data_IF_873879108630
#
_entry.id   IF_873879108630
#
_cell.length_a   1.000
_cell.length_b   1.000
_cell.length_c   1.000
_cell.angle_alpha   90.00
_cell.angle_beta   90.00
_cell.angle_gamma   90.00
#
_symmetry.space_group_name_H-M   'P 1'
#
loop_
_entity.id
_entity.type
_entity.pdbx_description
1 polymer ?
#
# COMPACT_ATOMS: atom_id res chain seq x y z
N UNK A 1 35.81 -20.06 -40.62
CA UNK A 1 34.92 -19.74 -41.29
C UNK A 1 33.75 -19.43 -40.90
N UNK A 2 33.75 -19.87 -40.26
CA UNK A 2 31.81 -20.07 -39.19
C UNK A 2 31.82 -18.52 -38.46
N UNK A 3 32.77 -18.00 -37.67
CA UNK A 3 33.01 -17.00 -37.13
C UNK A 3 31.74 -15.53 -37.66
N UNK A 4 31.84 -15.53 -38.67
CA UNK A 4 30.94 -13.82 -39.58
C UNK A 4 29.59 -14.72 -39.53
N UNK A 5 29.34 -15.73 -40.41
CA UNK A 5 27.96 -15.93 -40.07
C UNK A 5 27.07 -15.83 -38.86
N UNK A 6 27.76 -16.48 -37.87
CA UNK A 6 27.38 -16.56 -36.66
C UNK A 6 27.02 -14.94 -35.88
N UNK A 7 27.96 -14.07 -36.14
CA UNK A 7 27.80 -12.92 -35.91
C UNK A 7 26.81 -12.40 -36.41
N UNK A 8 26.72 -12.77 -37.84
CA UNK A 8 25.60 -11.40 -38.53
C UNK A 8 23.83 -12.34 -38.20
N UNK A 9 24.27 -13.90 -38.19
CA UNK A 9 22.76 -14.06 -37.86
C UNK A 9 22.28 -13.62 -36.27
N UNK A 10 23.53 -13.29 -35.23
CA UNK A 10 23.36 -12.98 -33.76
C UNK A 10 22.69 -11.73 -34.35
N UNK A 11 23.24 -10.58 -34.78
CA UNK A 11 22.59 -9.27 -34.95
C UNK A 11 21.61 -8.72 -35.99
N UNK A 12 21.38 -10.00 -36.77
CA UNK A 12 19.68 -10.23 -37.44
C UNK A 12 18.62 -10.78 -36.25
N UNK A 13 19.12 -11.18 -35.53
CA UNK A 13 17.80 -11.95 -34.36
C UNK A 13 17.97 -10.92 -33.36
N UNK A 14 18.65 -9.95 -32.70
CA UNK A 14 18.47 -9.01 -32.38
C UNK A 14 18.03 -8.01 -32.66
N UNK A 15 18.22 -7.64 -34.23
CA UNK A 15 17.25 -6.26 -34.68
C UNK A 15 16.08 -7.09 -35.03
N UNK A 16 15.65 -8.13 -35.48
CA UNK A 16 14.31 -8.34 -35.77
C UNK A 16 13.82 -8.74 -34.38
N UNK A 17 13.86 -9.24 -32.77
CA UNK A 17 13.44 -9.42 -32.10
C UNK A 17 12.64 -7.93 -31.51
N UNK A 18 11.90 -7.27 -32.27
CA UNK A 18 11.35 -5.87 -31.82
C UNK A 18 10.44 -5.95 -33.04
N UNK A 19 10.66 -6.14 -34.03
CA UNK A 19 9.44 -5.96 -35.34
C UNK A 19 8.38 -6.93 -35.19
N UNK A 20 8.93 -8.95 -34.61
CA UNK A 20 7.66 -9.12 -34.13
C UNK A 20 7.35 -8.77 -32.91
N UNK A 21 6.10 -7.68 -32.90
CA UNK A 21 5.36 -8.00 -31.75
C UNK A 21 4.54 -9.27 -31.62
N UNK A 22 3.93 -9.20 -30.13
CA UNK A 22 3.50 -10.57 -29.98
C UNK A 22 2.21 -10.61 -31.39
N UNK A 23 1.32 -11.33 -31.60
CA UNK A 23 -0.04 -11.82 -32.17
C UNK A 23 -1.20 -11.03 -31.58
N UNK A 24 -1.63 -10.14 -32.28
CA UNK A 24 -2.22 -9.27 -31.98
C UNK A 24 -3.65 -10.01 -32.18
N UNK A 25 -4.33 -10.11 -31.05
CA UNK A 25 -5.52 -11.33 -30.73
C UNK A 25 -6.61 -10.28 -30.42
N UNK A 26 -6.48 -9.36 -30.52
CA UNK A 26 -8.10 -8.20 -30.07
C UNK A 26 -9.29 -7.91 -30.81
N UNK A 27 -10.00 -8.57 -29.60
CA UNK A 27 -11.10 -8.63 -30.69
C UNK A 27 -12.10 -7.19 -29.96
N UNK A 28 -13.07 -6.46 -30.68
CA UNK A 28 -13.87 -5.42 -29.86
C UNK A 28 -15.17 -6.30 -29.62
N UNK A 29 -15.79 -6.09 -28.24
CA UNK A 29 -16.77 -6.45 -27.80
C UNK A 29 -17.90 -5.66 -28.24
N UNK A 30 -18.69 -5.59 -29.04
CA UNK A 30 -19.78 -5.32 -29.09
C UNK A 30 -20.63 -4.55 -28.21
N UNK A 31 -20.51 -4.27 -27.38
CA UNK A 31 -21.42 -3.40 -26.07
C UNK A 31 -21.88 -2.16 -26.04
N UNK A 32 -22.88 -2.08 -26.88
CA UNK A 32 -24.06 -1.35 -26.52
C UNK A 32 -23.64 0.20 -26.14
N UNK A 33 -22.48 1.27 -26.73
CA UNK A 33 -22.53 2.40 -26.65
C UNK A 33 -21.60 2.33 -24.52
N UNK A 34 -20.42 1.61 -24.85
CA UNK A 34 -19.62 2.15 -23.76
C UNK A 34 -18.17 2.36 -24.86
N UNK A 35 -17.45 3.97 -24.52
CA UNK A 35 -16.48 3.75 -25.56
C UNK A 35 -15.38 3.59 -25.09
N UNK A 36 -15.11 2.51 -24.40
CA UNK A 36 -13.44 2.27 -23.80
C UNK A 36 -13.15 0.88 -24.12
N UNK A 37 -12.20 1.08 -24.58
CA UNK A 37 -11.78 -0.68 -25.20
C UNK A 37 -11.30 -1.62 -24.30
N UNK A 38 -11.25 -2.32 -23.34
CA UNK A 38 -11.08 -3.32 -22.11
C UNK A 38 -10.55 -4.93 -23.04
N UNK A 39 -9.37 -5.28 -22.53
CA UNK A 39 -8.71 -6.12 -22.84
C UNK A 39 -8.50 -7.60 -21.40
N UNK A 40 -9.12 -8.77 -21.68
CA UNK A 40 -8.15 -9.90 -21.10
C UNK A 40 -7.23 -9.97 -20.99
N UNK A 41 -6.66 -10.36 -20.12
CA UNK A 41 -5.24 -10.78 -19.80
C UNK A 41 -4.91 -12.36 -20.08
N UNK A 42 -5.65 -12.93 -20.17
CA UNK A 42 -6.41 -14.34 -20.96
C UNK A 42 -6.95 -14.58 -22.06
N UNK A 43 -6.49 -14.39 -23.16
CA UNK A 43 -7.67 -14.79 -24.43
C UNK A 43 -8.45 -15.88 -24.40
N UNK A 44 -10.14 -15.44 -24.62
CA UNK A 44 -11.09 -16.47 -23.80
C UNK A 44 -11.00 -17.85 -24.46
N UNK A 45 -10.14 -17.86 -25.76
CA UNK A 45 -9.90 -19.49 -25.84
C UNK A 45 -9.00 -20.26 -25.22
N UNK A 46 -8.26 -19.35 -24.35
CA UNK A 46 -7.19 -20.10 -23.72
C UNK A 46 -8.03 -20.28 -22.20
N UNK A 47 -9.29 -20.17 -22.04
CA UNK A 47 -9.99 -20.16 -20.35
C UNK A 47 -10.21 -21.54 -20.37
N UNK A 48 -10.28 -22.45 -21.17
CA UNK A 48 -10.11 -23.57 -21.45
C UNK A 48 -9.10 -24.45 -20.84
N UNK A 49 -8.09 -23.52 -20.82
CA UNK A 49 -6.83 -24.57 -20.30
C UNK A 49 -6.64 -24.54 -18.73
N UNK A 50 -7.63 -23.84 -18.08
CA UNK A 50 -8.40 -23.92 -16.70
C UNK A 50 -9.13 -25.00 -16.45
N UNK A 51 -8.60 -25.90 -15.26
CA UNK A 51 -9.55 -26.84 -14.73
C UNK A 51 -11.29 -26.16 -14.46
N UNK A 52 -11.55 -24.91 -14.52
CA UNK A 52 -12.76 -24.00 -14.14
C UNK A 52 -12.53 -23.05 -14.74
N UNK A 53 -13.84 -22.34 -15.56
CA UNK A 53 -14.14 -20.56 -16.37
C UNK A 53 -13.47 -20.25 -15.19
N UNK A 54 -12.06 -19.39 -15.49
CA UNK A 54 -11.65 -18.46 -14.88
C UNK A 54 -12.19 -17.07 -14.91
N UNK A 55 -13.32 -16.90 -15.75
CA UNK A 55 -14.37 -15.89 -15.11
C UNK A 55 -15.28 -15.66 -14.44
N UNK A 56 -15.42 -16.80 -13.55
CA UNK A 56 -16.29 -17.12 -12.99
C UNK A 56 -15.74 -18.39 -12.07
N UNK A 57 -15.80 -17.67 -10.97
CA UNK A 57 -15.20 -18.18 -9.73
C UNK A 57 -16.06 -18.25 -8.65
N UNK A 58 -16.80 -19.71 -8.51
CA UNK A 58 -17.87 -20.27 -7.26
C UNK A 58 -17.85 -20.07 -5.98
N UNK A 59 -18.04 -19.05 -5.41
CA UNK A 59 -17.42 -19.06 -3.52
C UNK A 59 -18.66 -20.36 -3.36
N UNK A 60 -17.62 -21.71 -2.96
CA UNK A 60 -18.35 -22.66 -1.95
C UNK A 60 -18.33 -22.30 -0.61
N UNK A 61 -19.74 -22.35 0.45
CA UNK A 61 -19.96 -22.25 1.91
C UNK A 61 -18.84 -24.13 1.96
N UNK A 62 -18.41 -24.31 2.71
CA UNK A 62 -17.15 -25.08 2.95
C UNK A 62 -17.85 -26.20 3.81
N UNK A 63 -18.97 -25.62 4.60
CA UNK A 63 -19.86 -26.07 5.94
C UNK A 63 -21.04 -27.18 4.86
N UNK A 64 -21.54 -26.79 3.94
CA UNK A 64 -23.06 -26.91 3.14
C UNK A 64 -22.23 -28.08 1.54
N UNK A 65 -21.03 -27.01 1.47
CA UNK A 65 -20.17 -27.85 -0.43
C UNK A 65 -20.93 -27.34 -1.65
N UNK A 66 -21.99 -26.40 -0.93
CA UNK A 66 -22.54 -25.80 -2.01
C UNK A 66 -22.38 -24.42 -2.78
N UNK A 67 -22.54 -24.28 -4.02
CA UNK A 67 -22.30 -23.17 -4.46
C UNK A 67 -23.39 -21.99 -3.38
N UNK A 68 -22.53 -20.64 -3.55
CA UNK A 68 -23.39 -19.69 -2.67
C UNK A 68 -23.31 -18.51 -3.34
N UNK A 69 -22.40 -18.28 -4.63
CA UNK A 69 -22.27 -16.80 -5.09
C UNK A 69 -21.06 -17.00 -6.73
N UNK A 70 -21.38 -16.73 -7.55
CA UNK A 70 -20.54 -16.07 -8.69
C UNK A 70 -20.21 -15.30 -8.90
N UNK A 71 -18.32 -14.97 -8.82
CA UNK A 71 -17.37 -13.92 -8.93
C UNK A 71 -16.46 -13.91 -9.97
N UNK A 72 -16.07 -12.62 -10.45
CA UNK A 72 -15.14 -12.68 -11.74
C UNK A 72 -13.57 -11.73 -11.07
N UNK A 73 -13.07 -12.12 -11.99
CA UNK A 73 -11.24 -11.16 -12.09
C UNK A 73 -11.55 -10.07 -12.53
N UNK A 74 -10.99 -9.01 -11.73
CA UNK A 74 -10.97 -7.65 -12.49
C UNK A 74 -9.48 -7.69 -12.81
N UNK A 75 -9.26 -7.23 -13.92
CA UNK A 75 -7.46 -7.10 -14.61
C UNK A 75 -7.28 -5.62 -14.53
N UNK A 76 -5.99 -5.62 -13.50
CA UNK A 76 -5.68 -4.42 -13.65
C UNK A 76 -4.55 -4.76 -13.91
N UNK A 77 -4.10 -3.33 -15.10
CA UNK A 77 -3.26 -3.06 -16.21
C UNK A 77 -3.41 -1.48 -17.01
N UNK A 78 -2.46 -1.08 -16.90
CA UNK A 78 -2.70 -0.03 -18.44
C UNK A 78 -2.53 -0.62 -19.90
N UNK A 79 -3.44 0.30 -20.31
CA UNK A 79 -4.12 0.11 -21.65
C UNK A 79 -3.05 0.72 -23.18
N UNK A 80 -2.29 1.54 -22.07
CA UNK A 80 -1.70 2.64 -23.23
C UNK A 80 0.00 2.24 -23.08
N UNK A 81 0.50 1.23 -22.77
CA UNK A 81 2.35 0.88 -22.41
C UNK A 81 2.95 2.09 -23.49
N UNK A 82 3.82 2.47 -23.40
CA UNK A 82 4.63 3.63 -23.89
C UNK A 82 3.79 5.08 -24.28
N UNK A 83 2.54 5.21 -23.98
CA UNK A 83 1.78 6.47 -23.85
C UNK A 83 2.38 7.19 -22.85
N UNK A 84 2.00 8.70 -22.83
CA UNK A 84 2.83 10.04 -21.63
C UNK A 84 1.63 10.09 -20.12
N UNK A 85 0.78 8.93 -20.82
CA UNK A 85 -0.94 8.82 -20.30
C UNK A 85 -1.06 7.54 -19.25
N UNK A 86 0.25 6.53 -19.43
CA UNK A 86 0.54 5.60 -18.58
C UNK A 86 0.40 5.44 -17.18
N UNK A 87 -0.72 5.98 -16.75
CA UNK A 87 -1.21 5.65 -15.55
C UNK A 87 -1.84 4.45 -15.06
N UNK A 88 -1.17 3.73 -14.37
CA UNK A 88 -1.88 2.40 -13.23
C UNK A 88 -3.07 3.28 -12.35
N UNK A 89 -3.55 2.56 -12.38
CA UNK A 89 -5.08 2.94 -10.82
C UNK A 89 -4.24 3.17 -9.63
N UNK A 90 -3.16 4.10 -9.37
CA UNK A 90 -2.23 4.61 -8.52
C UNK A 90 -1.12 3.34 -8.11
N UNK A 91 -0.53 3.47 -9.40
CA UNK A 91 1.22 2.50 -9.75
C UNK A 91 1.55 3.21 -11.00
N UNK A 92 3.08 3.42 -10.45
CA UNK A 92 3.80 4.22 -11.64
C UNK A 92 4.82 2.70 -12.40
N UNK A 93 4.12 1.76 -13.14
CA UNK A 93 4.45 1.04 -13.81
C UNK A 93 5.41 -0.63 -13.74
N UNK A 94 5.86 -0.43 -12.08
CA UNK A 94 6.18 -1.41 -11.33
C UNK A 94 5.73 -1.66 -10.31
N UNK A 95 4.96 -0.92 -9.32
CA UNK A 95 4.68 -0.64 -8.33
C UNK A 95 3.23 -0.39 -7.83
N UNK A 96 2.74 -1.01 -7.01
CA UNK A 96 1.13 -1.00 -6.81
C UNK A 96 1.34 -1.45 -4.99
N UNK A 97 0.26 -0.93 -4.31
CA UNK A 97 0.18 -1.53 -2.80
C UNK A 97 -1.20 -1.51 -2.70
N UNK A 98 -1.79 -3.15 -2.41
CA UNK A 98 -2.78 -3.33 -2.69
C UNK A 98 -3.46 -3.27 -1.37
N UNK A 99 -4.55 -3.03 -0.53
CA UNK A 99 -5.15 -3.04 0.52
C UNK A 99 -6.40 -3.37 0.60
N UNK A 100 -7.39 -4.03 1.24
CA UNK A 100 -8.28 -4.09 1.40
C UNK A 100 -8.95 -3.60 2.91
N UNK A 101 -10.79 -3.12 2.93
CA UNK A 101 -10.45 -3.36 4.61
C UNK A 101 -12.01 -3.93 4.90
N UNK A 102 -12.31 -3.42 5.83
CA UNK A 102 -13.68 -4.51 6.39
C UNK A 102 -14.75 -4.65 5.99
N UNK A 103 -15.25 -3.66 4.44
CA UNK A 103 -16.51 -3.04 3.44
C UNK A 103 -16.25 -4.32 2.05
N UNK A 104 -14.59 -4.59 1.75
CA UNK A 104 -13.98 -5.31 0.88
C UNK A 104 -13.58 -4.32 -0.20
N UNK A 105 -13.80 -2.84 0.15
CA UNK A 105 -13.06 -1.95 -0.26
C UNK A 105 -11.59 -1.81 -0.69
N UNK A 106 -11.15 -2.15 -1.82
CA UNK A 106 -9.72 -2.05 -2.72
C UNK A 106 -9.44 -0.77 -2.98
N UNK A 107 -7.89 -1.01 -1.95
CA UNK A 107 -7.64 0.54 -2.43
C UNK A 107 -6.09 0.44 -2.98
N UNK A 108 -5.86 1.09 -3.39
CA UNK A 108 -4.02 1.03 -4.47
C UNK A 108 -3.20 2.59 -3.96
N UNK A 109 -2.32 2.50 -3.67
CA UNK A 109 -1.11 3.43 -3.92
C UNK A 109 0.30 3.24 -4.00
N UNK A 110 0.76 2.46 -5.16
CA UNK A 110 2.14 2.59 -5.75
C UNK A 110 1.88 3.48 -6.51
N UNK A 111 1.21 4.92 -6.81
CA UNK A 111 1.32 6.25 -7.74
C UNK A 111 1.51 7.16 -6.33
N UNK A 112 1.59 8.44 -7.26
CA UNK A 112 0.76 9.60 -6.34
C UNK A 112 0.55 9.80 -5.08
N UNK A 113 -1.04 8.98 -5.44
CA UNK A 113 -2.23 9.68 -4.19
C UNK A 113 -2.90 8.37 -4.74
N UNK A 114 -4.14 8.12 -3.26
CA UNK A 114 -4.73 7.39 -3.28
C UNK A 114 -5.43 6.85 -4.08
N UNK A 115 -6.07 5.48 -4.89
CA UNK A 115 -7.00 5.04 -5.35
C UNK A 115 -7.71 4.17 -4.80
N UNK A 116 -8.72 4.00 -4.82
CA UNK A 116 -9.90 3.26 -4.56
C UNK A 116 -10.97 2.74 -5.61
N UNK A 117 -11.29 1.06 -5.28
CA UNK A 117 -12.69 0.54 -5.73
C UNK A 117 -13.63 0.24 -5.37
N UNK A 118 -14.85 0.26 -5.55
CA UNK A 118 -16.10 0.23 -4.28
C UNK A 118 -16.79 -1.23 -5.22
N UNK A 119 -16.09 -1.48 -6.53
CA UNK A 119 -17.06 -2.85 -7.27
C UNK A 119 -15.86 -3.55 -7.60
N UNK A 120 -14.95 -3.63 -6.92
CA UNK A 120 -14.03 -5.13 -6.45
C UNK A 120 -13.00 -4.36 -8.25
N UNK A 121 -12.29 -3.03 -7.81
CA UNK A 121 -11.73 -3.01 -8.64
C UNK A 121 -12.11 -2.85 -10.41
N UNK A 122 -12.98 -3.22 -10.68
CA UNK A 122 -13.61 -2.74 -12.47
C UNK A 122 -13.57 -1.01 -12.48
N UNK A 123 -14.01 -0.06 -11.60
CA UNK A 123 -13.20 0.71 -11.59
C UNK A 123 -13.18 1.53 -10.50
N UNK A 124 -12.17 2.98 -10.73
CA UNK A 124 -11.24 3.23 -9.64
C UNK A 124 -11.81 5.03 -9.47
N UNK A 125 -11.59 5.46 -8.46
CA UNK A 125 -11.37 6.73 -7.54
C UNK A 125 -9.97 6.97 -7.18
N UNK A 126 -9.73 8.26 -7.95
CA UNK A 126 -8.11 8.65 -7.35
C UNK A 126 -8.89 10.06 -6.61
N UNK A 127 -8.15 9.84 -5.24
CA UNK A 127 -8.58 11.24 -4.59
C UNK A 127 -7.32 12.19 -4.68
N UNK A 128 -7.57 13.81 -5.06
CA UNK A 128 -5.91 13.87 -5.24
C UNK A 128 -6.20 15.77 -4.42
N UNK A 129 -5.40 15.79 -3.43
CA UNK A 129 -5.02 16.63 -2.41
C UNK A 129 -5.51 18.28 -3.00
N UNK A 130 -5.99 19.32 -2.18
CA UNK A 130 -5.78 20.65 -3.07
C UNK A 130 -4.39 20.97 -2.33
N UNK A 131 -4.04 21.79 -3.45
CA UNK A 131 -2.89 22.67 -3.66
C UNK A 131 -2.62 23.21 -1.66
N UNK A 132 -3.54 23.84 -1.52
CA UNK A 132 -3.72 24.97 -0.18
C UNK A 132 -4.32 23.52 0.96
N UNK A 133 -3.59 23.24 1.72
CA UNK A 133 -3.76 22.55 3.15
C UNK A 133 -4.97 23.67 3.91
N UNK A 134 -5.52 23.66 4.27
CA UNK A 134 -6.43 24.60 5.04
C UNK A 134 -6.83 23.88 6.50
N UNK A 135 -6.84 22.51 6.78
CA UNK A 135 -6.94 21.86 8.04
C UNK A 135 -5.73 22.25 8.90
N UNK A 136 -6.32 22.79 10.19
CA UNK A 136 -5.42 23.28 11.27
C UNK A 136 -4.55 22.02 12.41
N UNK A 137 -5.41 20.90 11.72
CA UNK A 137 -4.76 19.63 11.91
C UNK A 137 -3.27 19.12 11.84
N UNK A 138 -2.71 19.86 10.61
CA UNK A 138 -1.12 19.65 10.52
C UNK A 138 -0.26 21.12 10.94
N UNK A 139 0.64 20.35 11.73
CA UNK A 139 1.60 20.79 12.51
C UNK A 139 3.17 21.19 11.55
N UNK A 140 3.01 20.56 10.63
CA UNK A 140 4.61 20.86 9.68
C UNK A 140 4.09 21.71 8.82
N UNK A 141 2.61 21.16 8.03
CA UNK A 141 3.09 22.34 6.98
C UNK A 141 1.56 22.33 6.77
N UNK A 142 1.28 23.57 5.87
CA UNK A 142 -0.30 24.06 4.76
C UNK A 142 0.01 24.31 3.06
N UNK A 143 1.13 24.15 2.66
CA UNK A 143 1.36 24.14 1.29
C UNK A 143 1.86 23.10 0.68
N UNK A 144 1.42 22.79 -0.39
CA UNK A 144 2.18 22.01 -0.72
C UNK A 144 3.26 22.07 -1.78
N UNK A 145 4.45 21.93 -1.47
CA UNK A 145 5.66 22.00 -2.07
C UNK A 145 6.08 21.64 -3.68
N UNK A 146 4.96 20.42 -3.82
CA UNK A 146 5.45 20.05 -5.12
C UNK A 146 5.07 20.74 -6.30
N UNK A 147 6.06 20.71 -7.17
CA UNK A 147 6.10 21.60 -8.48
C UNK A 147 5.70 20.53 -9.75
N UNK A 148 6.04 19.35 -9.49
CA UNK A 148 5.52 18.17 -10.40
C UNK A 148 5.01 16.75 -9.93
N UNK A 149 4.02 16.36 -9.30
CA UNK A 149 3.85 14.87 -8.66
C UNK A 149 4.02 13.85 -9.85
N UNK A 150 5.11 13.15 -9.39
CA UNK A 150 5.78 12.13 -10.36
C UNK A 150 6.28 10.89 -9.63
N UNK A 151 5.81 9.46 -9.97
CA UNK A 151 6.78 8.26 -9.55
C UNK A 151 6.84 8.43 -7.86
N UNK A 152 5.59 8.82 -7.58
CA UNK A 152 4.99 9.06 -5.79
C UNK A 152 5.02 6.91 -5.62
N UNK A 153 5.28 6.73 -4.49
CA UNK A 153 5.38 5.85 -4.41
C UNK A 153 5.11 5.34 -2.63
N UNK A 154 3.79 4.59 -2.07
CA UNK A 154 3.74 4.67 -1.30
C UNK A 154 3.05 3.32 -0.46
N UNK A 155 1.81 3.38 0.59
CA UNK A 155 1.41 2.39 0.95
C UNK A 155 0.45 2.55 1.90
N UNK A 156 -1.04 2.00 1.97
CA UNK A 156 -1.93 2.20 1.82
C UNK A 156 -2.68 1.00 2.53
N UNK A 157 -3.48 1.31 4.12
CA UNK A 157 -3.51 -0.02 4.76
C UNK A 157 -5.21 0.95 6.02
N UNK A 158 -5.98 -0.33 6.47
CA UNK A 158 -7.11 0.47 7.34
C UNK A 158 -6.27 0.46 8.87
N UNK A 159 -6.71 0.72 10.02
CA UNK A 159 -6.56 1.15 11.29
C UNK A 159 -7.59 0.42 11.27
N UNK A 160 -7.51 -0.11 12.96
CA UNK A 160 -8.50 -0.84 13.70
C UNK A 160 -10.22 -0.30 14.04
N UNK A 161 -10.16 1.29 13.54
CA UNK A 161 -11.43 1.56 14.04
C UNK A 161 -12.05 2.00 12.48
N UNK A 162 -11.40 1.35 11.52
CA UNK A 162 -11.82 1.63 9.89
C UNK A 162 -11.39 3.09 9.12
N UNK A 163 -10.49 3.55 9.97
CA UNK A 163 -9.70 4.63 9.19
C UNK A 163 -8.70 4.03 8.06
N UNK A 164 -8.54 4.68 7.06
CA UNK A 164 -7.80 4.60 5.83
C UNK A 164 -6.50 5.58 6.17
N UNK A 165 -5.14 4.26 6.47
CA UNK A 165 -4.20 5.30 6.64
C UNK A 165 -2.92 5.04 5.25
N UNK A 166 -2.92 6.18 4.54
CA UNK A 166 -2.17 6.03 3.33
C UNK A 166 -0.80 7.12 3.66
N UNK A 167 -0.08 6.89 3.07
CA UNK A 167 1.06 8.02 2.99
C UNK A 167 2.22 7.75 1.70
N UNK A 168 2.65 8.48 1.09
CA UNK A 168 3.04 8.56 -0.21
C UNK A 168 4.26 8.90 -0.23
N UNK A 169 5.92 9.21 -0.55
CA UNK A 169 6.48 10.15 -1.15
C UNK A 169 7.20 10.19 -2.67
N UNK A 170 7.67 11.56 -2.48
CA UNK A 170 8.01 12.29 -4.08
C UNK A 170 9.44 12.19 -4.06
N UNK A 171 10.05 12.24 -5.24
CA UNK A 171 11.87 11.63 -5.25
C UNK A 171 11.91 13.32 -5.73
N UNK A 172 11.50 14.26 -6.40
CA UNK A 172 11.46 14.81 -6.98
C UNK A 172 11.85 17.03 -6.27
N UNK A 173 12.16 17.78 -7.20
CA UNK A 173 11.91 19.10 -7.15
C UNK A 173 11.27 20.03 -6.51
N UNK A 174 11.45 19.99 -5.12
CA UNK A 174 10.25 20.55 -4.08
C UNK A 174 11.08 22.06 -4.05
N UNK A 175 10.40 23.10 -3.59
CA UNK A 175 10.72 24.28 -3.34
C UNK A 175 12.30 24.36 -2.15
N UNK A 176 11.91 22.97 -1.83
CA UNK A 176 13.76 23.01 -0.85
C UNK A 176 15.00 21.77 -0.77
N UNK A 177 14.16 21.13 -2.37
CA UNK A 177 15.36 20.42 -3.10
C UNK A 177 15.32 19.13 -1.95
N UNK A 178 14.16 18.73 -1.42
CA UNK A 178 14.82 17.40 -0.71
C UNK A 178 13.23 16.49 -1.45
N UNK A 179 13.46 15.21 -0.83
CA UNK A 179 11.94 14.79 -0.83
C UNK A 179 10.69 14.66 0.07
N UNK A 180 9.99 14.45 -0.21
CA UNK A 180 8.63 14.74 0.56
C UNK A 180 7.70 14.03 1.03
N UNK A 181 7.62 13.86 2.17
CA UNK A 181 6.55 12.96 2.70
C UNK A 181 4.99 13.54 3.12
N UNK A 182 4.33 12.87 2.53
CA UNK A 182 2.58 13.27 2.46
C UNK A 182 2.30 11.58 3.64
N UNK A 183 1.33 12.40 4.63
CA UNK A 183 0.48 11.25 5.32
C UNK A 183 -0.73 12.41 4.90
N UNK A 184 -1.70 10.64 4.30
CA UNK A 184 -2.69 11.27 4.21
C UNK A 184 -3.74 10.30 5.18
N UNK A 185 -4.62 10.58 5.43
CA UNK A 185 -5.95 10.28 6.37
C UNK A 185 -7.38 10.32 5.49
N UNK A 186 -7.71 8.63 5.32
CA UNK A 186 -9.30 8.26 4.55
C UNK A 186 -10.54 8.17 6.13
N UNK A 187 -11.32 9.44 6.09
CA UNK A 187 -12.23 8.87 7.17
C UNK A 187 -13.26 8.76 6.92
N UNK A 188 -13.82 7.08 6.65
CA UNK A 188 -14.78 7.05 6.44
C UNK A 188 -16.16 7.50 6.68
N UNK A 189 -16.75 8.18 6.39
CA UNK A 189 -18.14 8.33 6.34
C UNK A 189 -19.72 7.08 5.69
N UNK A 190 -19.14 6.62 4.92
CA UNK A 190 -20.06 5.50 4.61
C UNK A 190 -19.28 4.00 4.56
N UNK A 191 -20.19 3.35 3.86
CA UNK A 191 -19.15 1.93 3.51
C UNK A 191 -18.20 1.95 2.22
N UNK A 192 -19.00 3.08 1.46
CA UNK A 192 -18.51 3.35 0.03
C UNK A 192 -17.99 4.77 -0.12
N UNK A 193 -17.69 5.48 0.93
CA UNK A 193 -17.51 6.99 1.03
C UNK A 193 -16.21 7.44 2.09
N UNK A 194 -15.78 8.32 1.81
CA UNK A 194 -14.08 8.71 2.20
C UNK A 194 -13.98 10.44 2.12
N UNK A 195 -14.15 10.92 3.78
CA UNK A 195 -13.28 12.14 3.64
C UNK A 195 -11.87 12.56 3.53
N UNK A 196 -11.17 12.63 2.75
CA UNK A 196 -9.68 12.55 2.71
C UNK A 196 -8.94 13.96 3.58
N UNK A 197 -8.31 13.66 4.29
CA UNK A 197 -7.20 14.73 5.07
C UNK A 197 -5.53 14.47 4.64
N UNK A 198 -4.33 15.73 4.44
CA UNK A 198 -3.54 15.24 4.23
C UNK A 198 -2.21 16.38 5.26
N UNK A 199 -1.24 15.54 5.68
CA UNK A 199 -0.45 16.56 6.15
C UNK A 199 1.02 16.12 5.32
N UNK A 200 1.65 17.50 5.22
CA UNK A 200 3.04 17.19 4.66
C UNK A 200 4.07 17.28 5.74
N UNK A 201 4.72 16.23 5.92
CA UNK A 201 5.62 16.46 7.40
C UNK A 201 7.01 16.42 6.83
N UNK A 202 7.20 17.65 7.20
CA UNK A 202 8.76 18.54 6.91
C UNK A 202 10.25 18.08 7.90
N UNK A 203 10.04 18.16 9.15
CA UNK A 203 10.41 17.79 10.48
C UNK A 203 11.19 16.67 10.24
N UNK A 204 12.38 16.66 10.04
CA UNK A 204 12.93 15.40 9.99
C UNK A 204 12.59 14.12 8.76
N UNK A 205 13.39 14.84 7.46
CA UNK A 205 13.29 13.93 6.14
C UNK A 205 14.49 12.86 6.18
N UNK A 206 14.51 11.98 7.04
CA UNK A 206 14.93 10.36 6.81
C UNK A 206 14.28 10.16 5.27
N UNK A 207 15.58 10.19 4.15
CA UNK A 207 14.79 9.93 3.02
C UNK A 207 14.42 8.56 3.18
N UNK A 208 12.73 8.66 3.04
CA UNK A 208 12.28 7.39 2.07
C UNK A 208 12.65 7.14 1.10
N UNK A 209 13.56 6.45 0.81
CA UNK A 209 14.06 5.76 -0.84
C UNK A 209 13.43 4.26 -0.60
N UNK A 210 12.60 4.56 -1.54
CA UNK A 210 11.88 3.28 -1.94
C UNK A 210 10.52 3.42 -0.85
N UNK A 211 9.68 2.27 -1.01
CA UNK A 211 8.62 2.19 -0.46
C UNK A 211 8.43 1.96 0.82
N UNK A 212 7.81 3.04 1.26
CA UNK A 212 7.13 3.18 3.13
C UNK A 212 6.42 1.77 3.16
N UNK A 213 7.34 0.87 4.34
CA UNK A 213 6.57 -0.14 5.04
C UNK A 213 5.44 0.48 5.87
N UNK A 214 3.88 0.12 6.66
CA UNK A 214 3.47 0.89 7.25
C UNK A 214 2.61 -0.60 8.49
N UNK A 215 2.35 -0.22 9.40
CA UNK A 215 1.36 -1.18 10.34
C UNK A 215 0.85 -0.10 11.24
N UNK A 216 -0.34 -0.78 11.67
CA UNK A 216 -1.40 0.14 12.21
C UNK A 216 -0.68 -0.57 14.50
N UNK A 217 -0.60 0.20 14.88
CA UNK A 217 -0.63 -0.48 16.74
C UNK A 217 -2.06 -0.19 17.01
N UNK A 218 -2.57 -1.42 17.85
CA UNK A 218 -4.05 -1.26 18.08
C UNK A 218 -3.62 -0.94 20.02
N UNK A 219 -4.99 0.47 19.68
CA UNK A 219 -4.45 0.93 21.13
C UNK A 219 -5.60 0.70 22.10
N UNK A 220 -6.38 1.19 23.21
CA UNK A 220 -6.20 2.68 23.19
C UNK A 220 -4.36 2.97 23.89
N UNK A 221 -3.60 4.30 23.20
CA UNK A 221 -2.41 4.60 22.99
C UNK A 221 -2.47 6.12 23.76
N UNK A 222 -1.56 6.00 25.02
CA UNK A 222 -1.27 7.08 25.84
C UNK A 222 0.07 7.61 25.86
N UNK A 223 0.11 8.41 24.50
CA UNK A 223 1.16 8.87 23.83
C UNK A 223 2.60 9.73 24.67
N UNK A 224 3.57 9.26 25.13
CA UNK A 224 4.51 9.94 25.41
C UNK A 224 3.97 11.91 25.14
N UNK A 225 4.40 13.25 25.47
CA UNK A 225 4.02 14.41 25.52
C UNK A 225 5.22 14.52 24.18
N UNK A 226 6.00 13.80 23.50
CA UNK A 226 7.00 13.91 22.70
C UNK A 226 5.97 13.65 21.62
N UNK A 227 5.42 12.59 21.53
CA UNK A 227 4.44 12.03 20.31
C UNK A 227 3.26 12.31 20.05
N UNK A 228 2.66 12.89 21.04
CA UNK A 228 1.32 13.55 21.36
C UNK A 228 1.43 14.59 20.25
N UNK A 229 0.12 14.77 19.44
CA UNK A 229 -0.08 15.63 18.12
C UNK A 229 -1.45 16.72 19.11
N UNK A 230 -1.91 17.74 18.10
CA UNK A 230 -3.10 18.53 18.52
C UNK A 230 -3.96 17.69 18.18
N UNK A 231 -3.87 17.08 17.26
CA UNK A 231 -5.51 15.56 17.39
C UNK A 231 -5.55 14.47 17.76
N UNK A 232 -4.54 14.30 18.78
CA UNK A 232 -4.59 13.12 19.94
C UNK A 232 -3.40 12.96 20.87
N UNK A 233 -3.47 13.23 22.59
CA UNK A 233 -2.39 13.30 23.20
C UNK A 233 -2.97 12.46 24.35
N UNK A 234 -4.25 11.38 24.38
CA UNK A 234 -4.27 10.61 25.63
C UNK A 234 -5.61 9.55 24.54
N UNK A 235 -5.49 8.45 25.47
CA UNK A 235 -6.73 7.04 24.62
C UNK A 235 -6.97 7.25 22.96
N UNK A 236 -5.94 7.40 22.21
CA UNK A 236 -5.35 7.51 20.93
C UNK A 236 -5.90 5.86 20.70
N UNK A 237 -7.02 6.29 19.43
CA UNK A 237 -7.46 4.57 19.17
C UNK A 237 -6.78 3.57 18.67
N UNK A 238 -5.91 4.34 17.91
CA UNK A 238 -4.16 3.39 17.20
C UNK A 238 -2.88 4.43 16.92
N UNK A 239 -2.43 3.76 16.80
CA UNK A 239 -1.22 5.23 16.00
C UNK A 239 -0.60 4.21 15.09
N UNK A 240 -0.40 4.64 13.90
CA UNK A 240 0.63 4.58 12.67
C UNK A 240 1.77 4.33 12.58
N UNK A 241 2.56 3.29 12.43
CA UNK A 241 4.03 3.10 12.41
C UNK A 241 4.53 3.24 11.19
N UNK A 242 5.55 3.43 10.84
CA UNK A 242 6.15 3.57 9.49
C UNK A 242 7.56 3.67 9.16
N UNK A 243 8.10 2.75 7.95
CA UNK A 243 9.63 2.88 7.72
C UNK A 243 10.08 2.61 6.53
N UNK A 244 10.97 3.63 6.34
CA UNK A 244 11.75 3.41 5.07
C UNK A 244 11.91 1.56 4.58
N UNK A 245 12.11 1.49 3.47
CA UNK A 245 12.10 -0.21 2.87
C UNK A 245 13.83 -0.58 3.04
N UNK A 246 14.51 0.73 3.32
CA UNK A 246 16.13 0.05 3.31
C UNK A 246 16.61 0.33 4.82
N UNK A 247 15.40 0.81 5.83
CA UNK A 247 16.28 0.53 7.39
C UNK A 247 15.29 0.01 8.10
N UNK A 248 14.59 -0.96 7.54
CA UNK A 248 13.73 -1.97 8.61
C UNK A 248 14.40 -2.88 8.85
N UNK A 249 15.62 -2.80 8.82
CA UNK A 249 16.86 -3.75 9.26
C UNK A 249 17.67 -2.99 10.71
N UNK A 250 17.07 -2.00 10.99
CA UNK A 250 18.60 -1.15 11.58
C UNK A 250 17.79 -0.41 13.04
N UNK A 251 18.50 0.01 13.73
CA UNK A 251 17.29 1.43 14.44
C UNK A 251 16.89 2.39 14.26
N UNK A 252 16.76 2.73 12.61
CA UNK A 252 16.79 3.96 12.24
C UNK A 252 15.67 4.33 11.28
N UNK A 253 15.30 5.00 10.80
CA UNK A 253 14.19 5.08 9.92
C UNK A 253 12.72 5.29 9.95
N UNK A 254 12.24 4.73 11.63
CA UNK A 254 11.18 4.66 12.06
C UNK A 254 10.56 5.70 12.30
N UNK A 255 9.26 6.09 12.06
CA UNK A 255 8.16 7.24 12.61
C UNK A 255 6.96 6.78 12.96
N UNK A 256 6.88 7.38 13.70
CA UNK A 256 5.20 6.85 14.85
C UNK A 256 4.30 8.20 14.50
N UNK A 257 2.98 7.94 14.05
CA UNK A 257 1.61 9.29 14.52
C UNK A 257 0.65 8.53 15.09
N UNK A 258 0.15 9.08 16.18
CA UNK A 258 -0.74 8.76 16.69
C UNK A 258 -2.25 9.35 16.40
N UNK A 259 -2.22 9.92 14.90
CA UNK A 259 -3.51 10.58 14.23
C UNK A 259 -3.41 10.51 13.06
N UNK A 260 -1.83 9.79 12.32
CA UNK A 260 -2.16 9.31 11.23
C UNK A 260 -1.69 10.60 9.98
N UNK A 261 -1.57 11.80 10.54
CA UNK A 261 -1.27 12.91 9.71
C UNK A 261 0.43 13.86 10.00
N UNK A 262 0.35 14.01 11.34
CA UNK A 262 1.83 13.99 11.90
C UNK A 262 2.30 13.00 12.68
N UNK A 263 3.78 12.81 11.84
CA UNK A 263 4.68 11.77 12.23
C UNK A 263 5.74 12.89 12.95
N UNK A 264 6.53 11.86 13.61
CA UNK A 264 7.36 11.70 14.26
C UNK A 264 8.44 10.87 14.57
N UNK A 265 9.65 10.86 14.57
CA UNK A 265 10.91 9.67 14.53
C UNK A 265 10.65 9.26 15.98
N UNK A 266 10.81 7.81 15.68
CA UNK A 266 10.87 7.45 17.00
C UNK A 266 12.41 6.22 17.15
N UNK A 267 12.92 6.00 17.70
CA UNK A 267 14.18 5.22 18.17
C UNK A 267 13.76 3.95 18.26
N UNK A 268 13.81 2.80 17.85
CA UNK A 268 13.44 1.63 18.51
C UNK A 268 14.92 0.83 18.83
N UNK A 269 15.09 -0.36 19.99
CA UNK A 269 15.83 -0.43 20.92
C UNK A 269 16.81 -1.14 19.92
N UNK A 270 18.15 -1.12 19.66
CA UNK A 270 18.81 -1.84 19.53
C UNK A 270 19.17 -3.73 19.04
N UNK A 271 19.26 -4.59 18.03
CA UNK A 271 18.88 -5.74 18.10
C UNK A 271 20.17 -6.82 18.98
N UNK A 272 20.99 -5.52 19.00
CA UNK A 272 22.00 -6.26 19.94
C UNK A 272 22.19 -5.84 20.82
N UNK A 273 21.20 -4.97 21.70
CA UNK A 273 21.07 -4.23 23.27
C UNK A 273 20.78 -5.48 23.91
N UNK A 274 19.49 -6.61 23.45
CA UNK A 274 19.12 -7.69 24.38
C UNK A 274 18.61 -6.89 25.55
N UNK A 275 17.94 -8.25 25.93
CA UNK A 275 17.21 -7.86 27.69
C UNK A 275 16.68 -9.32 28.54
N UNK A 276 16.14 -9.06 29.46
CA UNK A 276 15.34 -9.97 30.09
C UNK A 276 14.26 -9.68 29.09
N UNK A 277 13.03 -11.02 29.20
CA UNK A 277 11.87 -10.44 28.61
C UNK A 277 11.17 -9.56 29.93
N UNK A 278 10.87 -8.54 29.35
CA UNK A 278 9.87 -7.84 30.12
C UNK A 278 8.67 -8.18 29.97
N UNK A 279 8.13 -8.52 29.16
CA UNK A 279 6.82 -9.06 29.38
C UNK A 279 6.40 -10.64 28.60
N UNK A 280 5.27 -11.48 29.47
CA UNK A 280 5.45 -12.45 28.92
C UNK A 280 3.70 -12.65 28.00
N UNK A 281 3.35 -12.56 26.71
CA UNK A 281 2.15 -12.39 26.15
C UNK A 281 1.61 -13.99 25.96
N UNK A 282 0.06 -13.88 25.40
CA UNK A 282 -0.85 -15.09 25.90
C UNK A 282 -1.05 -14.99 23.72
N UNK A 283 -0.50 -15.21 22.95
CA UNK A 283 -0.94 -15.25 21.25
C UNK A 283 -2.18 -16.19 21.22
N UNK A 284 -2.49 -16.74 22.21
CA UNK A 284 -4.07 -17.84 22.00
C UNK A 284 -5.21 -17.06 22.24
N UNK A 285 -5.54 -16.60 20.92
CA UNK A 285 -7.19 -15.62 20.68
C UNK A 285 -7.94 -16.84 20.56
N UNK A 286 -9.03 -16.22 21.08
CA UNK A 286 -10.40 -17.41 20.91
C UNK A 286 -11.44 -16.53 20.55
N UNK A 287 -11.70 -15.37 20.16
CA UNK A 287 -12.54 -14.53 19.88
C UNK A 287 -11.96 -13.76 19.28
N UNK A 288 -11.45 -13.59 17.61
CA UNK A 288 -10.62 -12.26 17.25
C UNK A 288 -11.79 -11.79 16.27
N UNK A 289 -12.01 -10.94 16.26
CA UNK A 289 -13.01 -10.15 15.46
C UNK A 289 -12.94 -10.01 14.02
N UNK A 290 -13.32 -9.76 12.82
CA UNK A 290 -13.23 -9.87 11.66
C UNK A 290 -11.97 -8.53 11.23
N UNK A 291 -11.27 -7.53 12.41
CA UNK A 291 -10.69 -6.81 12.06
C UNK A 291 -9.34 -7.59 11.86
N UNK A 292 -9.02 -8.63 12.40
CA UNK A 292 -7.73 -9.56 11.60
C UNK A 292 -7.64 -10.07 10.57
N UNK A 293 -8.84 -9.99 9.62
CA UNK A 293 -8.34 -10.21 8.43
C UNK A 293 -7.80 -9.86 7.62
N UNK A 294 -8.09 -8.21 7.80
CA UNK A 294 -7.52 -7.02 7.05
C UNK A 294 -6.30 -5.95 7.99
N UNK A 295 -6.04 -6.45 9.49
CA UNK A 295 -5.07 -5.76 9.76
C UNK A 295 -3.95 -7.47 9.88
N UNK A 296 -3.80 -7.41 8.86
CA UNK A 296 -1.92 -8.27 8.76
C UNK A 296 -0.59 -7.84 9.33
N UNK A 297 0.08 -9.11 9.78
CA UNK A 297 1.26 -8.32 9.77
C UNK A 297 2.19 -8.40 8.46
N UNK A 298 3.23 -7.17 8.56
CA UNK A 298 3.72 -6.60 7.71
C UNK A 298 5.11 -7.00 7.72
N UNK A 299 5.36 -8.13 6.53
CA UNK A 299 6.56 -8.88 6.11
C UNK A 299 8.00 -8.08 6.73
N UNK A 300 7.90 -6.61 5.90
CA UNK A 300 9.07 -6.41 5.72
C UNK A 300 9.35 -5.08 7.20
N UNK A 301 8.52 -4.74 7.87
CA UNK A 301 8.65 -4.28 8.73
C UNK A 301 8.54 -5.36 9.87
N UNK A 302 8.87 -6.33 9.67
CA UNK A 302 8.30 -8.04 10.70
C UNK A 302 7.84 -7.45 12.05
N UNK A 303 7.05 -6.49 11.81
CA UNK A 303 5.75 -6.59 12.78
C UNK A 303 4.43 -6.41 12.72
N UNK A 304 4.03 -7.63 13.95
CA UNK A 304 2.74 -8.07 13.92
C UNK A 304 1.30 -7.44 15.06
N UNK A 305 0.65 -6.68 14.49
CA UNK A 305 -0.21 -6.04 15.58
C UNK A 305 -0.87 -6.67 16.66
N UNK A 306 -1.00 -7.24 17.77
CA UNK A 306 -1.52 -7.49 18.65
C UNK A 306 -2.78 -7.61 19.16
N UNK A 307 -3.70 -8.70 19.08
CA UNK A 307 -4.86 -7.73 19.66
C UNK A 307 -5.35 -7.60 21.17
N UNK A 308 -4.67 -8.47 21.91
CA UNK A 308 -4.91 -7.42 23.02
C UNK A 308 -3.95 -5.90 23.76
N UNK A 309 -3.42 -5.15 22.29
CA UNK A 309 -2.73 -3.84 22.06
C UNK A 309 -1.42 -4.15 21.67
N UNK A 310 -0.53 -2.83 21.06
CA UNK A 310 0.90 -2.80 20.83
C UNK A 310 1.29 -3.57 19.48
N UNK A 311 2.25 -3.51 19.24
CA UNK A 311 3.34 -4.06 18.02
C UNK A 311 4.27 -5.07 18.74
N UNK A 312 4.21 -6.23 18.11
CA UNK A 312 5.06 -7.17 18.28
C UNK A 312 5.88 -7.57 17.12
N UNK A 313 7.08 -7.10 17.21
CA UNK A 313 8.45 -7.57 16.25
C UNK A 313 9.06 -8.84 16.72
N UNK A 314 8.82 -10.21 16.07
CA UNK A 314 9.28 -11.17 16.19
C UNK A 314 10.87 -11.23 15.90
N UNK A 315 11.16 -11.97 17.07
CA UNK A 315 12.83 -12.72 16.85
C UNK A 315 13.89 -10.99 16.22
N UNK A 316 13.52 -10.18 17.20
CA UNK A 316 14.31 -8.39 16.79
C UNK A 316 15.66 -8.66 17.30
N UNK A 317 15.91 -9.47 18.65
CA UNK A 317 17.33 -9.17 19.32
C UNK A 317 17.80 -10.63 19.09
N UNK A 318 19.13 -9.98 18.83
CA UNK A 318 20.32 -11.21 18.61
C UNK A 318 20.66 -12.73 19.36
N UNK A 319 19.87 -12.47 20.02
CA UNK A 319 19.55 -13.53 21.23
C UNK A 319 18.02 -14.70 20.74
N UNK A 320 17.69 -14.07 20.15
CA UNK A 320 16.42 -14.75 19.13
C UNK A 320 14.86 -14.04 20.27
N UNK A 321 15.12 -13.23 21.18
CA UNK A 321 13.90 -12.94 22.34
C UNK A 321 13.28 -11.33 21.32
N UNK A 322 12.12 -11.67 21.28
CA UNK A 322 11.26 -10.37 20.58
C UNK A 322 11.04 -8.67 21.20
N UNK A 323 11.31 -7.98 20.18
CA UNK A 323 10.76 -6.73 20.61
C UNK A 323 9.44 -6.32 21.12
N UNK A 324 8.80 -5.78 21.69
CA UNK A 324 7.93 -5.23 22.22
C UNK A 324 6.96 -4.16 21.97
N UNK A 325 6.20 -3.24 21.45
CA UNK A 325 6.09 -1.90 21.68
C UNK A 325 4.56 -2.02 21.95
N UNK A 326 4.45 -1.22 23.39
CA UNK A 326 2.55 -0.93 24.07
C UNK A 326 2.40 0.47 23.47
#
# INVERSE_FOLDING_TARGET
MLRVPLLVLLLLATSLGGCLGPEDFRSQPDDGGFNESVRLVIPEENFSDFPYDVRNFSVIDPSAMEEVDERFWSVYGTVNIGQSDEHNYGGNCCEHYLTTDQDGIIYNLGGEWPWWSTDRGLTWEEWVPPAVNTDLGCEEGQLDPTIEPGLGEGSIIQAPNGDILAMTWFPYPSIDGVDQFYAILGKKTSSTSIEWEWCWNSVDKEPFYDRSWQVPVVGPIDPPPEYATNKCSSNCPWASMVVSNFWSYNEQGYQISVDGLNYRPIQIPDSNAGGEADIVFDLYFENLGPEWDYMQPHREMRASPIPSGGLLFPRWYSDGSNLFMD
#
